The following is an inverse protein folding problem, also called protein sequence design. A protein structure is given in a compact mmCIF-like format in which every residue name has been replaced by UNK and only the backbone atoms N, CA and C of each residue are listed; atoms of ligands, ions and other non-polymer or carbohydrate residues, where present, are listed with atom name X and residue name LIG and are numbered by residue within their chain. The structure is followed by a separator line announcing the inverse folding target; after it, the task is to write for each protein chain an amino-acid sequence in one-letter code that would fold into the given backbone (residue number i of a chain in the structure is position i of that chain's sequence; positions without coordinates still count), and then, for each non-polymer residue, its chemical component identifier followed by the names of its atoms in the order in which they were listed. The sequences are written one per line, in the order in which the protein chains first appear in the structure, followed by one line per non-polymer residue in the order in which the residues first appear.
data_IF_497726079427
#
_entry.id   IF_497726079427
#
_cell.length_a   1.000
_cell.length_b   1.000
_cell.length_c   1.000
_cell.angle_alpha   90.00
_cell.angle_beta   90.00
_cell.angle_gamma   90.00
#
_symmetry.space_group_name_H-M   'P 1'
#
loop_
_entity.id
_entity.type
_entity.pdbx_description
1 polymer ?
#
# COMPACT_ATOMS: atom_id res chain seq x y z
N UNK A 1 -21.00 -21.09 -40.79
CA UNK A 1 -19.53 -20.06 -40.69
C UNK A 1 -19.61 -19.65 -39.55
N UNK A 2 -20.33 -19.33 -39.10
CA UNK A 2 -20.37 -18.63 -37.07
C UNK A 2 -20.22 -20.04 -36.06
N UNK A 3 -20.94 -20.81 -36.63
CA UNK A 3 -21.13 -21.94 -36.09
C UNK A 3 -19.74 -22.56 -35.65
N UNK A 4 -18.78 -22.24 -36.75
CA UNK A 4 -17.37 -22.93 -36.80
C UNK A 4 -16.59 -22.21 -36.17
N UNK A 5 -16.53 -20.85 -35.90
CA UNK A 5 -15.97 -20.32 -35.30
C UNK A 5 -16.31 -19.79 -34.16
N UNK A 6 -17.34 -19.89 -33.32
CA UNK A 6 -17.65 -20.15 -32.10
C UNK A 6 -17.48 -21.62 -31.57
N UNK A 7 -17.22 -22.52 -32.07
CA UNK A 7 -16.62 -23.92 -31.57
C UNK A 7 -14.95 -23.92 -31.82
N UNK A 8 -14.20 -23.44 -32.40
CA UNK A 8 -13.06 -23.27 -32.44
C UNK A 8 -12.55 -22.12 -31.16
N UNK A 9 -13.14 -21.37 -30.50
CA UNK A 9 -13.03 -20.15 -29.40
C UNK A 9 -13.21 -20.71 -28.46
N UNK A 10 -14.38 -21.95 -28.45
CA UNK A 10 -14.96 -22.41 -27.33
C UNK A 10 -13.44 -23.57 -26.81
N UNK A 11 -12.85 -24.26 -28.11
CA UNK A 11 -11.41 -25.39 -27.70
C UNK A 11 -10.67 -24.76 -27.32
N UNK A 12 -10.27 -23.22 -27.84
CA UNK A 12 -9.08 -22.53 -27.32
C UNK A 12 -9.52 -22.17 -25.53
N UNK A 13 -10.64 -22.03 -25.53
CA UNK A 13 -10.90 -21.35 -23.89
C UNK A 13 -10.78 -23.00 -22.97
N UNK A 14 -11.36 -24.09 -23.49
CA UNK A 14 -10.83 -25.30 -22.75
C UNK A 14 -9.63 -25.62 -23.00
N UNK A 15 -8.78 -25.10 -23.88
CA UNK A 15 -7.45 -25.69 -23.62
C UNK A 15 -6.44 -24.77 -22.60
N UNK A 16 -7.01 -23.36 -22.75
CA UNK A 16 -6.50 -22.69 -21.52
C UNK A 16 -7.04 -22.66 -20.10
N UNK A 17 -8.13 -23.91 -20.05
CA UNK A 17 -8.42 -24.36 -18.64
C UNK A 17 -8.01 -25.34 -18.51
N UNK A 18 -6.83 -26.34 -19.46
CA UNK A 18 -6.51 -27.48 -19.12
C UNK A 18 -5.24 -27.59 -18.53
N UNK A 19 -4.19 -26.45 -18.30
CA UNK A 19 -3.36 -26.83 -17.98
C UNK A 19 -3.09 -26.42 -15.88
N UNK A 20 -4.23 -26.41 -15.43
CA UNK A 20 -3.62 -26.38 -13.38
C UNK A 20 -4.77 -27.29 -13.24
N UNK A 21 -4.85 -28.67 -12.74
CA UNK A 21 -5.92 -29.47 -12.18
C UNK A 21 -5.63 -29.63 -11.08
N UNK A 22 -4.53 -28.59 -10.33
CA UNK A 22 -4.05 -28.96 -9.02
C UNK A 22 -4.53 -27.57 -8.09
N UNK A 23 -5.23 -26.53 -8.78
CA UNK A 23 -5.15 -25.25 -8.12
C UNK A 23 -6.84 -25.05 -7.70
N UNK A 24 -7.92 -25.55 -8.46
CA UNK A 24 -9.06 -25.81 -8.33
C UNK A 24 -9.58 -26.79 -7.06
N UNK A 25 -9.10 -27.66 -6.91
CA UNK A 25 -9.28 -28.57 -5.80
C UNK A 25 -8.80 -27.93 -4.43
N UNK A 26 -7.77 -26.85 -4.38
CA UNK A 26 -7.25 -26.38 -3.19
C UNK A 26 -8.09 -24.83 -2.78
N UNK A 27 -8.33 -24.47 -3.87
CA UNK A 27 -9.47 -23.34 -3.48
C UNK A 27 -10.82 -23.89 -3.25
N UNK A 28 -11.83 -24.82 -3.45
CA UNK A 28 -12.69 -25.05 -3.25
C UNK A 28 -12.84 -25.81 -1.83
N UNK A 29 -11.63 -26.64 -1.04
CA UNK A 29 -11.75 -26.56 0.37
C UNK A 29 -11.38 -25.69 0.82
N UNK A 30 -10.77 -24.83 0.92
CA UNK A 30 -10.25 -23.59 1.42
C UNK A 30 -11.68 -22.52 1.89
N UNK A 31 -12.16 -22.67 0.62
CA UNK A 31 -13.32 -21.77 0.46
C UNK A 31 -14.73 -22.33 1.35
N UNK A 32 -14.88 -23.95 1.78
CA UNK A 32 -15.34 -24.49 2.49
C UNK A 32 -15.23 -24.13 3.47
N UNK A 33 -13.76 -24.41 3.77
CA UNK A 33 -13.69 -23.90 5.51
C UNK A 33 -13.67 -23.14 6.29
N UNK A 34 -13.21 -21.89 5.44
CA UNK A 34 -13.88 -20.41 5.74
C UNK A 34 -15.27 -20.31 5.78
N UNK A 35 -15.70 -20.78 4.91
CA UNK A 35 -17.24 -20.55 5.27
C UNK A 35 -17.91 -21.18 5.98
N UNK A 36 -17.86 -22.68 6.48
CA UNK A 36 -17.67 -23.08 7.62
C UNK A 36 -17.47 -22.37 8.89
N UNK A 37 -16.45 -22.12 9.39
CA UNK A 37 -15.57 -21.74 10.61
C UNK A 37 -16.40 -19.90 10.67
N UNK A 38 -16.46 -18.91 9.53
CA UNK A 38 -17.28 -17.76 9.82
C UNK A 38 -18.42 -18.25 10.20
N UNK A 39 -18.99 -18.58 9.82
CA UNK A 39 -20.89 -19.17 10.37
C UNK A 39 -21.07 -19.47 11.54
N UNK A 40 -20.10 -20.06 12.36
CA UNK A 40 -20.09 -20.39 13.51
C UNK A 40 -19.37 -19.13 14.31
N UNK A 41 -18.43 -18.07 14.29
CA UNK A 41 -18.10 -17.51 14.73
C UNK A 41 -19.38 -16.52 14.61
N UNK A 42 -19.70 -15.99 13.66
CA UNK A 42 -21.08 -15.18 13.52
C UNK A 42 -21.88 -15.50 14.84
N UNK A 43 -22.26 -16.24 14.96
CA UNK A 43 -23.36 -16.84 15.49
C UNK A 43 -23.02 -16.49 17.34
N UNK A 44 -21.50 -16.61 17.61
CA UNK A 44 -21.15 -15.88 18.85
C UNK A 44 -21.37 -15.01 19.06
N UNK A 45 -21.14 -14.15 18.22
CA UNK A 45 -21.26 -12.42 18.31
C UNK A 45 -22.31 -11.52 18.19
N UNK A 46 -23.27 -12.26 18.20
CA UNK A 46 -24.80 -11.69 17.69
C UNK A 46 -26.11 -12.22 18.39
N UNK A 47 -26.17 -12.17 19.50
CA UNK A 47 -27.40 -12.63 20.28
C UNK A 47 -28.80 -12.55 19.37
N UNK A 48 -28.72 -13.33 17.98
CA UNK A 48 -29.90 -13.22 17.14
C UNK A 48 -30.38 -13.78 17.68
N UNK A 49 -31.90 -13.84 18.63
CA UNK A 49 -32.95 -13.90 19.06
C UNK A 49 -34.01 -13.32 18.23
N UNK A 50 -34.99 -13.95 17.77
CA UNK A 50 -36.11 -13.49 17.11
C UNK A 50 -36.46 -12.33 16.16
N UNK A 51 -35.79 -12.58 14.74
CA UNK A 51 -36.54 -12.56 13.48
C UNK A 51 -35.99 -13.10 12.57
N UNK A 52 -37.04 -13.93 11.80
CA UNK A 52 -36.06 -14.79 10.64
C UNK A 52 -35.97 -14.17 9.01
N UNK A 53 -34.81 -12.81 9.13
CA UNK A 53 -34.64 -12.19 7.74
C UNK A 53 -33.32 -13.23 7.60
N UNK A 54 -33.68 -13.66 6.35
CA UNK A 54 -32.69 -14.31 5.34
C UNK A 54 -31.53 -13.50 4.94
N UNK A 55 -30.42 -13.62 5.43
CA UNK A 55 -28.98 -12.96 5.28
C UNK A 55 -28.99 -13.76 3.72
N UNK A 56 -28.61 -12.71 3.17
CA UNK A 56 -28.61 -13.02 1.75
C UNK A 56 -26.98 -12.67 1.27
N UNK A 57 -26.23 -13.86 0.92
CA UNK A 57 -25.05 -14.06 0.54
C UNK A 57 -24.54 -12.83 -0.05
N UNK A 58 -24.77 -12.00 -1.17
CA UNK A 58 -24.85 -10.73 -1.22
C UNK A 58 -24.18 -9.55 0.01
N UNK A 59 -25.15 -9.19 0.62
CA UNK A 59 -25.12 -8.76 1.59
C UNK A 59 -23.89 -8.78 2.38
N UNK A 60 -23.22 -9.70 2.75
CA UNK A 60 -22.19 -10.28 3.12
C UNK A 60 -21.11 -10.02 2.14
N UNK A 61 -21.00 -9.97 1.04
CA UNK A 61 -19.97 -9.71 0.02
C UNK A 61 -20.00 -7.75 0.72
N UNK A 62 -21.15 -7.30 0.27
CA UNK A 62 -21.26 -5.54 0.22
C UNK A 62 -20.57 -5.20 1.94
N UNK A 63 -20.55 -6.01 2.84
CA UNK A 63 -20.06 -5.40 3.99
C UNK A 63 -18.84 -5.74 4.20
N UNK A 64 -18.13 -6.64 3.67
CA UNK A 64 -16.47 -6.83 3.44
C UNK A 64 -16.31 -6.29 2.20
N UNK A 65 -16.79 -5.91 1.22
CA UNK A 65 -16.20 -5.35 0.19
C UNK A 65 -16.40 -3.36 0.45
N UNK A 66 -17.07 -3.27 1.83
CA UNK A 66 -17.07 -1.48 2.05
C UNK A 66 -15.90 -1.60 2.87
N UNK A 67 -14.72 -2.19 3.35
CA UNK A 67 -13.64 -2.18 4.02
C UNK A 67 -12.27 -2.30 2.96
N UNK A 68 -12.47 -2.01 1.50
CA UNK A 68 -11.25 -2.09 0.64
C UNK A 68 -11.08 -3.40 0.32
N UNK A 69 -11.27 -4.55 0.67
CA UNK A 69 -10.65 -5.91 0.33
C UNK A 69 -11.31 -6.42 -0.82
N UNK A 70 -12.55 -5.77 -1.38
CA UNK A 70 -12.95 -6.33 -2.57
C UNK A 70 -11.74 -6.41 -3.63
N UNK A 71 -11.53 -7.44 -4.50
CA UNK A 71 -10.52 -7.90 -5.60
C UNK A 71 -11.58 -6.59 -6.68
N UNK A 72 -12.92 -7.14 -6.64
CA UNK A 72 -13.46 -6.27 -8.18
C UNK A 72 -13.66 -4.60 -7.65
N UNK A 73 -14.18 -4.30 -8.58
CA UNK A 73 -14.37 -2.64 -8.26
C UNK A 73 -16.24 -3.08 -8.20
N UNK A 74 -16.59 -1.81 -7.18
CA UNK A 74 -18.10 -1.00 -7.08
C UNK A 74 -18.21 0.09 -7.72
N UNK A 75 -18.79 0.60 -8.35
CA UNK A 75 -19.54 1.96 -9.09
C UNK A 75 -19.83 2.66 -8.06
N UNK A 76 -19.29 3.56 -7.21
CA UNK A 76 -19.67 4.75 -6.38
C UNK A 76 -20.00 5.71 -7.36
N UNK A 77 -20.46 7.03 -6.34
CA UNK A 77 -20.64 8.21 -7.05
C UNK A 77 -19.96 8.22 -7.30
N UNK A 78 -18.70 8.79 -6.29
CA UNK A 78 -17.14 9.17 -6.20
C UNK A 78 -16.52 8.67 -7.17
N UNK A 79 -16.11 7.18 -7.42
CA UNK A 79 -15.93 6.39 -7.30
C UNK A 79 -16.46 5.32 -8.99
N UNK A 80 -16.28 5.98 -10.15
CA UNK A 80 -16.87 5.17 -11.51
C UNK A 80 -16.02 5.69 -12.55
N UNK A 81 -16.02 4.73 -13.84
CA UNK A 81 -14.95 4.88 -14.73
C UNK A 81 -15.73 6.61 -15.77
N UNK A 82 -16.37 7.06 -15.55
CA UNK A 82 -17.42 8.17 -15.84
C UNK A 82 -16.96 9.31 -15.36
N UNK A 83 -15.95 9.45 -14.49
CA UNK A 83 -15.68 10.35 -13.74
C UNK A 83 -14.52 10.82 -14.50
N UNK A 84 -14.00 11.93 -15.03
CA UNK A 84 -13.00 12.59 -15.52
C UNK A 84 -11.85 12.94 -15.01
N UNK A 85 -11.13 12.28 -15.10
CA UNK A 85 -9.45 12.25 -14.07
C UNK A 85 -8.73 12.48 -15.60
N UNK A 86 -7.67 13.51 -15.24
CA UNK A 86 -6.56 13.60 -15.84
C UNK A 86 -5.05 14.42 -14.87
N UNK A 87 -3.87 14.27 -15.46
CA UNK A 87 -3.15 14.66 -14.76
C UNK A 87 -2.54 16.23 -14.67
N UNK A 88 -2.46 16.98 -13.74
CA UNK A 88 -2.45 18.16 -13.27
C UNK A 88 -1.37 18.43 -14.05
N UNK A 89 -1.40 20.16 -14.65
CA UNK A 89 0.09 20.43 -15.09
C UNK A 89 1.43 20.70 -14.45
N UNK A 90 0.89 20.63 -13.25
CA UNK A 90 2.23 20.31 -12.76
C UNK A 90 2.78 18.74 -12.54
N UNK A 91 2.19 17.68 -12.33
CA UNK A 91 2.41 16.32 -12.93
C UNK A 91 3.04 16.12 -14.16
N UNK A 92 2.19 16.54 -15.04
CA UNK A 92 2.52 16.48 -16.51
C UNK A 92 4.00 16.12 -17.08
N UNK A 93 4.48 17.25 -16.41
CA UNK A 93 6.47 17.24 -16.69
C UNK A 93 7.01 16.04 -15.96
N UNK A 94 6.07 15.54 -14.65
CA UNK A 94 7.05 14.50 -13.94
C UNK A 94 6.76 12.84 -14.71
N UNK A 95 5.13 12.72 -15.42
CA UNK A 95 4.92 11.95 -16.22
C UNK A 95 5.90 11.85 -17.88
N UNK A 96 5.85 12.56 -17.98
CA UNK A 96 7.00 12.56 -19.49
C UNK A 96 8.73 12.26 -18.89
N UNK A 97 8.85 13.02 -17.62
CA UNK A 97 10.28 12.40 -17.10
C UNK A 97 10.22 11.06 -16.82
N UNK A 98 9.39 10.24 -15.85
CA UNK A 98 8.77 8.88 -15.82
C UNK A 98 9.22 8.10 -17.09
N UNK A 99 8.29 8.64 -18.04
CA UNK A 99 8.67 7.81 -19.20
C UNK A 99 9.65 7.94 -19.77
N UNK A 100 10.58 9.10 -20.18
CA UNK A 100 12.19 8.90 -20.36
C UNK A 100 12.98 7.94 -19.98
N UNK A 101 13.05 7.60 -18.73
CA UNK A 101 13.64 6.48 -18.00
C UNK A 101 13.71 5.11 -18.37
N UNK A 102 12.14 4.72 -19.56
CA UNK A 102 12.22 3.66 -19.99
C UNK A 102 12.43 3.50 -21.62
N UNK A 103 12.50 2.51 -22.33
CA UNK A 103 12.75 2.67 -23.82
C UNK A 103 11.44 2.73 -24.50
N UNK A 104 11.19 3.47 -26.12
CA UNK A 104 9.79 3.50 -26.45
C UNK A 104 8.75 2.58 -26.62
N UNK A 105 9.66 1.79 -26.81
CA UNK A 105 8.35 0.20 -27.08
C UNK A 105 8.32 -0.12 -25.33
N UNK A 106 8.27 -0.06 -24.26
CA UNK A 106 8.32 -0.90 -23.08
C UNK A 106 7.94 0.56 -23.06
N UNK A 107 7.13 1.37 -22.47
CA UNK A 107 6.40 2.16 -21.87
C UNK A 107 5.51 1.46 -20.29
N UNK A 108 5.02 0.34 -20.71
CA UNK A 108 4.57 -0.46 -19.93
C UNK A 108 5.67 -0.45 -18.28
N UNK A 109 6.47 -0.40 -18.42
CA UNK A 109 7.61 -0.44 -17.09
C UNK A 109 7.70 1.07 -16.35
N UNK A 110 6.69 1.97 -16.78
CA UNK A 110 6.48 3.13 -16.37
C UNK A 110 4.71 3.05 -15.51
N UNK A 111 4.16 1.69 -15.86
CA UNK A 111 2.76 1.93 -15.04
C UNK A 111 2.96 2.13 -13.46
N UNK A 112 4.21 1.51 -12.47
CA UNK A 112 3.95 1.70 -11.19
C UNK A 112 4.31 3.16 -10.52
N UNK A 113 5.43 3.61 -11.58
CA UNK A 113 5.99 4.90 -10.43
C UNK A 113 4.58 5.80 -11.58
N UNK A 114 3.63 6.17 -12.26
CA UNK A 114 2.48 6.18 -12.54
C UNK A 114 1.36 5.87 -12.13
N UNK A 115 1.16 5.28 -11.59
CA UNK A 115 0.37 5.01 -10.57
C UNK A 115 0.00 5.68 -9.22
N UNK A 116 1.79 5.27 -8.86
CA UNK A 116 2.15 6.20 -7.23
C UNK A 116 1.32 7.61 -7.52
N UNK A 117 2.23 8.15 -8.76
CA UNK A 117 1.78 9.62 -9.10
C UNK A 117 0.46 9.94 -9.02
N UNK A 118 -0.24 9.23 -9.70
CA UNK A 118 -1.91 9.34 -9.79
C UNK A 118 -2.46 9.28 -8.59
N UNK A 119 -2.03 8.56 -7.50
CA UNK A 119 -2.32 8.41 -5.92
C UNK A 119 -1.81 9.47 -5.19
N UNK A 120 -0.66 10.15 -5.05
CA UNK A 120 0.01 11.28 -4.72
C UNK A 120 -1.00 12.12 -4.90
N UNK A 121 -1.64 12.57 -6.49
CA UNK A 121 -2.59 13.21 -6.95
C UNK A 121 -3.76 13.46 -6.75
N UNK A 122 -4.45 12.37 -6.21
CA UNK A 122 -5.81 12.25 -6.06
C UNK A 122 -5.98 11.74 -4.52
N UNK A 123 -5.07 12.17 -3.35
CA UNK A 123 -5.34 12.43 -2.30
C UNK A 123 -4.81 10.96 -1.49
N UNK A 124 -4.31 10.09 -1.95
CA UNK A 124 -4.14 8.64 -1.21
C UNK A 124 -4.46 7.61 -1.38
N UNK A 125 -5.91 7.62 -2.94
CA UNK A 125 -6.29 6.74 -3.12
C UNK A 125 -6.34 6.40 -4.73
N UNK A 126 -6.44 5.54 -5.71
CA UNK A 126 -6.79 5.60 -6.92
C UNK A 126 -7.86 4.72 -7.24
N UNK A 127 -8.94 6.22 -8.33
CA UNK A 127 -10.28 5.63 -8.55
C UNK A 127 -10.02 4.78 -9.72
N UNK A 128 -10.87 4.22 -10.18
CA UNK A 128 -10.94 3.62 -11.87
C UNK A 128 -10.57 4.52 -12.58
N UNK A 129 -11.03 5.63 -12.44
CA UNK A 129 -10.55 6.92 -13.68
C UNK A 129 -8.94 7.09 -13.53
N UNK A 130 -8.70 7.43 -12.92
CA UNK A 130 -7.15 7.90 -12.53
C UNK A 130 -6.50 6.30 -13.30
N UNK A 131 -6.59 5.31 -13.10
CA UNK A 131 -6.16 3.78 -13.81
C UNK A 131 -6.14 3.86 -15.29
N UNK A 132 -7.68 4.25 -15.68
CA UNK A 132 -7.94 4.48 -16.63
C UNK A 132 -6.92 5.50 -17.43
N UNK A 133 -6.75 6.58 -17.21
CA UNK A 133 -5.83 7.67 -17.63
C UNK A 133 -4.63 7.24 -17.87
N UNK A 134 -4.18 6.65 -16.51
CA UNK A 134 -2.54 5.72 -16.44
C UNK A 134 -2.56 4.87 -17.65
N UNK A 135 -3.42 4.00 -18.34
CA UNK A 135 -3.51 3.31 -19.09
C UNK A 135 -3.46 3.67 -20.76
N UNK A 136 -4.17 5.06 -20.87
CA UNK A 136 -4.10 5.67 -21.78
C UNK A 136 -2.48 6.38 -22.39
N UNK A 137 -2.61 6.54 -21.15
CA UNK A 137 -0.61 7.12 -21.36
C UNK A 137 0.27 6.11 -21.88
N UNK A 138 0.02 5.29 -21.40
CA UNK A 138 1.22 3.90 -21.08
C UNK A 138 0.65 3.33 -22.71
N UNK A 139 -0.49 3.65 -23.09
CA UNK A 139 -0.91 3.07 -24.68
C UNK A 139 -0.96 1.21 -23.89
N UNK A 140 -1.59 0.84 -22.74
CA UNK A 140 -1.86 -0.43 -22.25
C UNK A 140 -3.35 -1.06 -22.19
N UNK A 141 -3.85 -1.66 -22.29
CA UNK A 141 -5.44 -2.56 -21.87
C UNK A 141 -5.52 -2.12 -20.67
N UNK A 142 -6.69 -1.15 -20.35
CA UNK A 142 -6.81 -1.14 -18.94
C UNK A 142 -6.99 -1.77 -17.50
N UNK A 143 -7.07 -3.66 -17.94
CA UNK A 143 -6.83 -4.28 -17.52
C UNK A 143 -5.69 -4.73 -16.24
N UNK A 144 -4.28 -4.55 -17.49
CA UNK A 144 -3.12 -4.57 -16.67
C UNK A 144 -2.74 -4.06 -15.59
N UNK A 145 -3.08 -2.30 -15.64
CA UNK A 145 -2.85 -1.20 -14.83
C UNK A 145 -3.78 -1.87 -13.55
N UNK A 146 -4.96 -1.98 -13.69
CA UNK A 146 -5.54 -3.04 -12.18
C UNK A 146 -4.81 -3.95 -12.23
N UNK A 147 -4.58 -4.83 -12.59
CA UNK A 147 -3.95 -6.45 -12.05
C UNK A 147 -3.04 -5.74 -11.40
N UNK A 148 -1.96 -4.43 -11.80
CA UNK A 148 -0.88 -4.04 -10.49
C UNK A 148 -1.29 -3.18 -9.93
N UNK A 149 -2.48 -2.40 -9.85
CA UNK A 149 -3.05 -1.86 -9.27
C UNK A 149 -3.61 -2.87 -7.44
N UNK A 150 -4.28 -3.67 -8.16
CA UNK A 150 -4.59 -4.65 -6.45
C UNK A 150 -3.47 -5.84 -7.06
N UNK A 151 -2.44 -6.27 -6.96
CA UNK A 151 -1.24 -6.96 -6.83
C UNK A 151 -0.22 -5.93 -5.70
N UNK A 152 -0.25 -4.85 -6.24
CA UNK A 152 0.92 -4.34 -4.93
C UNK A 152 0.14 -3.46 -4.14
N UNK A 153 0.37 -3.30 -2.98
CA UNK A 153 -0.41 -3.44 -1.38
C UNK A 153 -0.39 -1.89 -0.95
N UNK A 154 0.61 -1.45 -1.76
CA UNK A 154 0.62 0.49 -1.84
C UNK A 154 -0.21 0.80 -2.23
N UNK A 155 -0.75 0.64 -3.05
CA UNK A 155 -2.08 1.30 -4.16
C UNK A 155 -3.18 1.24 -3.31
N UNK A 156 -3.57 2.31 -2.38
CA UNK A 156 -4.49 2.00 -2.40
C UNK A 156 -6.19 2.24 -3.16
N UNK A 157 -7.15 1.47 -3.06
CA UNK A 157 -8.41 1.48 -3.91
C UNK A 157 -9.69 2.01 -3.50
N UNK A 158 -9.51 2.47 -2.28
CA UNK A 158 -10.55 3.13 -1.48
C UNK A 158 -9.51 4.25 -0.46
N UNK A 159 -10.62 5.31 -0.01
CA UNK A 159 -10.17 6.28 0.42
C UNK A 159 -9.44 5.89 1.80
N UNK A 160 -8.03 6.72 2.22
CA UNK A 160 -7.33 6.03 3.58
C UNK A 160 -7.34 7.58 4.41
N UNK A 161 -8.11 8.29 4.14
CA UNK A 161 -7.96 9.69 4.96
C UNK A 161 -6.81 10.38 4.19
N UNK A 162 -6.31 11.58 5.28
CA UNK A 162 -4.96 12.38 4.61
C UNK A 162 -3.88 11.60 5.20
N UNK A 163 -3.91 10.96 6.40
CA UNK A 163 -2.66 10.25 6.96
C UNK A 163 -2.89 9.37 6.88
N UNK A 164 -1.95 8.07 6.46
CA UNK A 164 -2.33 6.84 6.44
C UNK A 164 -1.18 5.93 7.44
N UNK A 165 -1.68 5.64 8.33
CA UNK A 165 -0.59 5.22 9.51
C UNK A 165 -0.43 3.59 8.97
N UNK A 166 1.15 3.34 8.79
CA UNK A 166 1.13 2.01 8.51
C UNK A 166 2.00 1.27 9.62
N UNK A 167 1.65 0.52 9.90
CA UNK A 167 2.06 -0.72 11.01
C UNK A 167 3.10 -1.66 11.09
N UNK A 168 4.02 -1.91 11.53
CA UNK A 168 4.75 -3.40 10.43
C UNK A 168 4.17 -4.65 11.76
N UNK A 169 3.33 -5.37 11.05
CA UNK A 169 2.86 -6.91 11.98
C UNK A 169 3.61 -7.94 11.63
N UNK A 170 5.21 -7.74 11.00
CA UNK A 170 6.24 -9.09 11.14
C UNK A 170 6.30 -9.42 12.34
N UNK A 171 6.92 -10.05 12.42
CA UNK A 171 7.49 -11.19 13.60
C UNK A 171 8.87 -10.20 14.21
N UNK A 172 9.62 -9.54 13.61
CA UNK A 172 10.67 -8.96 13.72
C UNK A 172 9.95 -7.83 14.97
N UNK A 173 8.92 -7.08 14.77
CA UNK A 173 8.51 -6.01 14.74
C UNK A 173 7.35 -6.32 15.68
N UNK A 174 6.60 -7.80 15.66
CA UNK A 174 5.68 -8.42 16.60
C UNK A 174 6.50 -9.01 18.48
N UNK A 175 7.74 -9.15 17.98
CA UNK A 175 8.04 -9.99 19.15
C UNK A 175 9.34 -8.72 20.28
N UNK A 176 9.01 -7.25 19.17
CA UNK A 176 9.05 -6.17 19.83
C UNK A 176 7.87 -5.34 20.47
N UNK A 177 6.51 -6.09 20.53
CA UNK A 177 5.61 -5.11 21.14
C UNK A 177 4.90 -4.44 19.79
N UNK A 178 5.10 -4.20 18.41
CA UNK A 178 4.27 -4.37 17.51
C UNK A 178 2.84 -3.75 17.85
N UNK A 179 2.23 -5.33 18.09
CA UNK A 179 0.72 -5.08 18.29
C UNK A 179 0.26 -4.00 19.37
N UNK A 180 1.15 -3.51 20.49
CA UNK A 180 0.51 -2.91 21.92
C UNK A 180 0.74 -1.53 21.17
N UNK A 181 1.54 -0.79 19.78
CA UNK A 181 1.60 -0.46 19.46
C UNK A 181 0.26 0.24 17.99
N UNK A 182 -0.11 -1.18 17.80
CA UNK A 182 -1.70 -1.14 17.03
C UNK A 182 -2.45 -0.91 17.64
N UNK A 183 -2.47 -1.74 19.12
CA UNK A 183 -3.46 -1.51 19.82
C UNK A 183 -3.88 0.38 20.54
N UNK A 184 -2.59 0.55 20.93
CA UNK A 184 -2.87 2.33 21.24
C UNK A 184 -3.38 3.05 20.31
N UNK A 185 -2.39 2.82 19.11
CA UNK A 185 -3.02 3.50 17.99
C UNK A 185 -4.52 3.91 17.81
N UNK A 186 -5.56 2.05 17.76
CA UNK A 186 -6.38 2.24 17.55
C UNK A 186 -7.69 2.31 18.64
N UNK A 187 -6.97 1.92 19.92
CA UNK A 187 -8.12 2.88 21.02
C UNK A 187 -7.60 4.29 21.05
N UNK A 188 -6.65 4.95 20.31
CA UNK A 188 -6.58 6.58 20.40
C UNK A 188 -7.50 7.05 19.62
N UNK A 189 -7.73 6.76 18.14
CA UNK A 189 -8.46 6.80 17.04
C UNK A 189 -10.11 6.65 16.94
N UNK A 190 -10.18 5.18 17.93
CA UNK A 190 -11.33 4.82 18.02
C UNK A 190 -11.71 4.30 16.71
N UNK A 191 -10.87 3.22 16.11
CA UNK A 191 -11.36 3.01 14.45
C UNK A 191 -10.93 1.57 14.76
N UNK A 192 -11.84 1.10 13.66
CA UNK A 192 -10.96 -0.39 13.40
C UNK A 192 -10.13 -0.21 12.56
N UNK A 193 -9.40 -1.59 12.58
CA UNK A 193 -7.92 -1.69 11.13
C UNK A 193 -8.70 -1.45 9.79
N UNK A 194 -8.29 -0.32 9.16
CA UNK A 194 -8.64 0.03 7.86
C UNK A 194 -9.77 0.89 7.59
N UNK A 195 -10.51 1.60 8.72
CA UNK A 195 -11.01 2.03 8.72
C UNK A 195 -10.88 3.56 9.07
N UNK A 196 -11.27 4.30 8.22
CA UNK A 196 -11.01 5.93 8.07
C UNK A 196 -11.86 6.63 9.40
N UNK A 197 -10.71 7.63 9.94
CA UNK A 197 -11.93 8.21 11.18
C UNK A 197 -12.64 9.58 10.74
N UNK A 198 -13.52 9.60 11.55
CA UNK A 198 -15.32 10.76 11.37
C UNK A 198 -14.54 11.91 11.10
N UNK A 199 -13.22 12.18 10.96
CA UNK A 199 -12.65 13.41 10.47
C UNK A 199 -12.24 13.60 9.45
N UNK A 200 -11.82 12.10 8.81
CA UNK A 200 -11.58 12.04 7.19
C UNK A 200 -10.00 12.26 7.48
N UNK A 201 -9.08 12.53 8.37
CA UNK A 201 -7.73 12.36 8.53
C UNK A 201 -6.75 11.15 8.80
N UNK A 202 -7.05 10.33 9.45
CA UNK A 202 -6.31 9.10 9.48
C UNK A 202 -7.21 7.74 9.53
N UNK A 203 -6.24 6.70 9.12
CA UNK A 203 -6.16 5.27 8.75
C UNK A 203 -5.44 4.45 9.58
N UNK A 204 -5.56 3.64 9.98
CA UNK A 204 -4.71 2.78 10.42
C UNK A 204 -4.52 1.30 9.45
N UNK A 205 -3.58 1.24 8.57
CA UNK A 205 -3.28 0.05 8.16
C UNK A 205 -2.03 -1.00 8.80
N UNK A 206 -2.53 -2.42 8.63
CA UNK A 206 -1.54 -3.41 9.09
C UNK A 206 -0.49 -3.53 7.41
N UNK A 207 0.88 -3.22 7.82
CA UNK A 207 1.68 -3.66 6.63
C UNK A 207 2.69 -4.32 6.98
N UNK A 208 3.44 -5.49 6.24
CA UNK A 208 4.36 -6.61 6.43
C UNK A 208 5.65 -5.42 6.37
N UNK A 209 7.03 -6.42 5.85
CA UNK A 209 7.96 -5.82 6.22
C UNK A 209 8.36 -4.65 5.47
N UNK A 210 8.69 -3.78 6.67
CA UNK A 210 9.03 -2.26 5.85
C UNK A 210 10.74 -1.83 5.84
N UNK A 211 11.52 -3.44 5.88
CA UNK A 211 12.92 -2.83 6.53
C UNK A 211 13.24 -2.50 7.09
N UNK A 212 13.10 -1.84 8.35
CA UNK A 212 13.28 -1.42 9.62
C UNK A 212 13.97 -2.11 10.72
N UNK A 213 13.99 -3.47 10.36
CA UNK A 213 13.71 -4.12 11.42
C UNK A 213 14.39 -4.27 12.58
N UNK A 214 16.20 -3.50 12.34
CA UNK A 214 17.05 -3.06 13.46
C UNK A 214 16.96 -1.92 14.58
N UNK A 215 16.01 -1.35 14.17
CA UNK A 215 14.99 -0.30 14.32
C UNK A 215 13.30 -0.74 15.08
N UNK A 216 13.26 -1.92 15.27
CA UNK A 216 11.77 -2.23 15.70
C UNK A 216 11.54 -1.84 17.23
N UNK A 217 9.97 -1.70 17.49
CA UNK A 217 9.34 -1.90 16.38
C UNK A 217 8.78 0.27 15.80
N UNK A 218 8.03 0.06 14.63
CA UNK A 218 8.16 1.46 13.68
C UNK A 218 6.91 1.08 13.28
N UNK A 219 6.18 2.58 12.52
CA UNK A 219 5.33 2.89 11.81
C UNK A 219 5.54 3.83 10.71
N UNK A 220 5.06 3.50 9.61
CA UNK A 220 5.06 4.66 8.69
C UNK A 220 3.87 5.47 8.24
N UNK A 221 4.12 6.88 8.47
CA UNK A 221 2.89 7.55 8.32
C UNK A 221 3.17 8.39 6.38
N UNK A 222 2.22 7.94 5.87
CA UNK A 222 1.95 8.10 4.32
C UNK A 222 1.03 9.46 4.72
N UNK A 223 1.72 10.98 4.09
CA UNK A 223 0.98 12.09 4.59
C UNK A 223 0.62 12.50 2.85
N UNK A 224 -0.70 12.49 2.60
CA UNK A 224 -1.77 12.59 1.45
C UNK A 224 -2.06 13.84 1.91
N UNK A 225 -1.37 15.22 2.66
CA UNK A 225 -2.16 16.26 2.78
C UNK A 225 -2.20 17.21 1.89
N UNK A 226 -1.34 16.91 1.32
CA UNK A 226 -0.53 18.29 -0.16
C UNK A 226 -0.43 17.50 -1.24
N UNK A 227 -1.09 16.21 -1.42
CA UNK A 227 -1.17 15.87 -2.89
C UNK A 227 0.41 14.91 -3.39
N UNK A 228 0.76 15.57 -4.57
CA UNK A 228 1.96 15.23 -5.16
C UNK A 228 3.04 16.03 -4.92
N UNK A 229 3.12 17.18 -4.25
CA UNK A 229 3.82 18.21 -3.64
C UNK A 229 4.33 18.02 -2.75
N UNK A 230 3.31 17.78 -2.13
CA UNK A 230 3.90 17.41 -0.53
C UNK A 230 3.67 15.96 0.15
N UNK A 231 3.80 15.12 -0.53
CA UNK A 231 3.62 13.66 -0.49
C UNK A 231 4.77 13.44 -0.04
N UNK A 232 5.05 12.82 1.51
CA UNK A 232 6.60 12.34 1.96
C UNK A 232 5.85 10.85 2.21
N UNK A 233 6.58 10.24 1.18
CA UNK A 233 6.68 8.56 1.70
C UNK A 233 7.58 7.86 0.41
N UNK A 234 8.26 8.58 -0.20
CA UNK A 234 9.03 8.06 -1.36
C UNK A 234 10.26 7.56 -0.75
N UNK A 235 10.47 6.03 -1.68
CA UNK A 235 11.96 5.70 -1.56
C UNK A 235 12.96 6.00 -2.47
N UNK A 236 12.41 7.12 -3.67
CA UNK A 236 12.81 7.74 -5.19
C UNK A 236 12.46 9.04 -5.58
N UNK A 237 12.87 9.70 -4.70
CA UNK A 237 12.63 11.61 -5.44
C UNK A 237 13.83 11.82 -5.78
N UNK A 238 14.49 11.81 -7.06
CA UNK A 238 16.02 12.14 -7.32
C UNK A 238 15.01 13.71 -8.13
N UNK A 239 15.23 14.43 -7.14
CA UNK A 239 15.39 16.00 -7.69
C UNK A 239 17.04 16.54 -7.91
N UNK A 240 17.00 16.63 -9.48
CA UNK A 240 18.04 17.61 -9.90
C UNK A 240 19.31 17.16 -9.63
N UNK A 241 19.99 16.79 -10.49
CA UNK A 241 21.31 16.77 -10.60
C UNK A 241 22.56 16.91 -9.48
N UNK A 242 22.62 16.60 -8.25
CA UNK A 242 23.47 16.14 -7.39
C UNK A 242 22.63 14.88 -6.93
N UNK A 243 23.23 13.81 -6.08
CA UNK A 243 23.14 13.09 -5.01
C UNK A 243 22.76 14.07 -4.26
N UNK A 244 21.22 14.15 -3.97
CA UNK A 244 21.12 14.68 -2.74
C UNK A 244 20.39 13.05 -2.72
N UNK A 245 21.11 12.50 -1.23
CA UNK A 245 20.36 11.11 -1.69
C UNK A 245 19.32 11.78 -0.38
N UNK A 246 18.23 11.83 -0.51
CA UNK A 246 16.99 12.31 -0.03
C UNK A 246 16.71 10.99 1.20
N UNK A 247 17.42 11.36 2.56
CA UNK A 247 17.17 10.26 3.40
C UNK A 247 16.25 9.59 4.20
N UNK A 248 14.87 9.86 3.39
CA UNK A 248 13.92 10.33 4.59
C UNK A 248 12.45 9.43 3.80
N UNK A 249 12.08 8.25 3.52
CA UNK A 249 11.00 7.66 3.68
C UNK A 249 10.46 8.11 5.59
N UNK A 250 9.42 8.50 5.32
CA UNK A 250 8.93 8.69 6.94
C UNK A 250 8.15 7.82 7.91
N UNK A 251 9.75 7.17 8.00
CA UNK A 251 9.75 5.81 9.27
C UNK A 251 9.56 6.20 10.34
N UNK A 252 8.76 6.40 10.96
CA UNK A 252 9.03 6.62 12.34
C UNK A 252 9.94 5.33 13.30
N UNK A 253 10.78 5.11 13.81
CA UNK A 253 11.47 3.82 14.61
C UNK A 253 11.74 3.69 15.80
N UNK A 254 11.81 2.54 15.65
CA UNK A 254 12.28 2.92 17.70
C UNK A 254 10.89 3.56 18.81
N UNK A 255 9.61 3.06 18.62
CA UNK A 255 8.51 3.57 18.83
C UNK A 255 7.86 2.88 19.79
N UNK A 256 7.61 3.60 21.05
CA UNK A 256 6.60 3.61 22.08
C UNK A 256 5.23 3.36 22.07
N UNK A 257 4.19 3.25 22.97
CA UNK A 257 2.86 3.37 22.85
C UNK A 257 2.42 4.72 22.71
N UNK A 258 3.02 5.50 24.00
CA UNK A 258 3.15 6.78 24.21
C UNK A 258 3.09 7.61 22.81
N UNK A 259 4.97 7.23 22.37
CA UNK A 259 5.60 8.03 21.68
C UNK A 259 4.30 7.73 20.16
N UNK A 260 4.08 7.30 19.98
CA UNK A 260 2.92 6.93 18.95
C UNK A 260 1.64 8.14 18.73
N UNK A 261 1.08 8.00 20.16
CA UNK A 261 0.16 9.04 20.10
C UNK A 261 0.43 10.65 19.98
N UNK A 262 1.89 10.58 20.65
CA UNK A 262 2.21 12.27 20.49
C UNK A 262 2.66 12.42 19.18
N UNK A 263 2.92 11.29 17.97
CA UNK A 263 2.98 11.28 16.36
C UNK A 263 1.82 12.10 15.78
N UNK A 264 0.79 11.10 16.64
CA UNK A 264 -0.83 11.52 15.86
C UNK A 264 -1.24 12.88 16.23
N UNK A 265 -0.92 13.13 17.63
CA UNK A 265 -1.61 14.38 17.73
C UNK A 265 -0.56 15.87 17.12
N UNK A 266 0.65 15.09 16.93
CA UNK A 266 1.42 16.30 16.34
C UNK A 266 0.83 16.52 14.66
N UNK A 267 0.87 15.35 14.21
CA UNK A 267 0.35 15.61 12.62
C UNK A 267 -1.58 15.95 12.46
N UNK A 268 -2.17 15.77 13.74
CA UNK A 268 -3.19 16.31 14.15
C UNK A 268 -3.29 18.09 14.17
N UNK A 269 -2.22 18.44 14.45
CA UNK A 269 -1.78 20.19 14.42
C UNK A 269 -1.29 20.39 13.53
N UNK A 270 -0.89 19.41 12.56
CA UNK A 270 -0.66 20.11 10.86
C UNK A 270 1.15 20.21 11.29
N UNK A 271 1.42 19.59 12.24
CA UNK A 271 3.30 19.77 12.67
C UNK A 271 3.48 18.50 12.08
N UNK A 272 4.85 18.51 11.27
CA UNK A 272 5.33 17.41 10.63
C UNK A 272 6.43 16.56 11.61
N UNK A 273 6.30 15.38 12.80
CA UNK A 273 7.48 15.18 13.79
C UNK A 273 8.53 14.48 13.15
N UNK A 274 9.64 14.86 13.87
CA UNK A 274 10.67 14.55 13.19
C UNK A 274 10.76 12.71 13.40
N UNK A 275 11.20 12.14 12.17
CA UNK A 275 11.57 11.24 11.00
C UNK A 275 12.65 10.43 11.68
N UNK A 276 12.91 9.25 11.52
CA UNK A 276 13.97 8.29 12.28
C UNK A 276 13.76 7.16 13.22
N UNK A 277 15.08 7.14 14.07
CA UNK A 277 14.55 6.21 15.59
C UNK A 277 14.24 7.41 16.42
N UNK A 278 12.98 7.10 16.91
CA UNK A 278 12.50 8.22 18.18
C UNK A 278 13.20 7.68 19.60
N UNK A 279 14.29 6.62 19.39
CA UNK A 279 15.10 6.51 20.75
C UNK A 279 16.56 7.65 20.20
N UNK A 280 16.94 8.12 21.32
CA UNK A 280 17.81 9.57 21.07
C UNK A 280 18.84 9.09 21.21
N UNK A 281 19.34 7.79 22.02
CA UNK A 281 20.45 6.86 21.98
C UNK A 281 20.96 6.35 21.05
N UNK A 282 20.43 6.32 19.69
CA UNK A 282 21.52 5.55 18.80
C UNK A 282 21.02 6.69 17.64
N UNK A 283 22.29 6.39 17.03
CA UNK A 283 22.28 6.98 15.33
C UNK A 283 21.38 5.81 14.25
N UNK A 284 20.51 6.39 13.75
CA UNK A 284 19.84 5.74 12.55
C UNK A 284 19.79 4.21 12.84
N UNK A 285 20.21 3.50 12.53
CA UNK A 285 20.42 1.71 12.57
C UNK A 285 21.50 1.42 13.54
N UNK A 286 22.37 2.21 14.16
CA UNK A 286 23.25 1.89 15.24
C UNK A 286 22.93 1.24 16.62
N UNK A 287 23.62 0.75 17.00
CA UNK A 287 23.75 0.45 18.68
C UNK A 287 22.92 1.41 18.82
N UNK A 288 22.04 1.30 20.29
CA UNK A 288 22.29 2.17 21.29
C UNK A 288 23.43 1.93 22.87
N UNK A 289 23.39 3.13 22.77
CA UNK A 289 24.68 3.58 23.36
C UNK A 289 25.89 3.94 22.61
N UNK A 290 25.67 4.22 21.31
CA UNK A 290 26.63 4.46 20.40
C UNK A 290 27.67 3.60 19.46
N UNK A 291 27.74 4.11 18.26
CA UNK A 291 28.43 2.81 17.30
C UNK A 291 29.42 2.63 17.98
N UNK A 292 29.21 1.31 17.50
CA UNK A 292 30.71 0.05 18.23
C UNK A 292 31.85 -0.15 17.09
N UNK A 293 31.60 0.36 15.65
CA UNK A 293 32.10 -0.14 14.33
C UNK A 293 31.77 1.39 13.79
N UNK A 294 32.56 1.95 13.06
CA UNK A 294 33.39 2.81 12.22
C UNK A 294 33.52 4.53 12.81
N UNK A 295 34.26 4.04 13.74
CA UNK A 295 34.88 4.80 14.76
C UNK A 295 35.92 5.97 13.77
N UNK A 296 36.72 5.56 12.86
CA UNK A 296 37.94 6.14 12.52
C UNK A 296 36.98 6.87 11.09
N UNK A 297 37.96 7.91 10.89
CA UNK A 297 37.43 8.81 9.53
C UNK A 297 37.56 8.30 8.34
N UNK A 298 36.51 7.74 7.77
CA UNK A 298 36.23 6.90 5.90
C UNK A 298 37.66 7.58 5.20
N UNK A 299 38.34 6.12 4.54
CA UNK A 299 39.52 6.36 4.00
C UNK A 299 39.36 5.21 2.68
N UNK A 300 39.82 6.11 1.55
CA UNK A 300 39.85 5.34 0.31
C UNK A 300 40.34 3.53 0.78
N UNK A 301 40.07 2.36 0.40
CA UNK A 301 40.34 1.49 0.64
C UNK A 301 41.75 0.97 -0.37
N UNK A 302 42.61 0.62 0.20
CA UNK A 302 43.84 0.21 -0.78
C UNK A 302 43.59 -0.53 -1.51
N UNK A 303 42.87 0.15 -2.71
CA UNK A 303 42.82 -0.81 -4.34
C UNK A 303 43.97 -1.37 -4.34
N UNK A 304 43.97 -2.90 -4.93
CA UNK A 304 44.71 -3.61 -5.99
C UNK A 304 44.79 -2.54 -6.88
N UNK A 305 45.90 -2.27 -7.39
CA UNK A 305 46.00 -1.47 -8.81
C UNK A 305 46.13 -3.27 -9.87
N UNK A 306 44.48 -2.61 -10.54
CA UNK A 306 44.42 -4.52 -11.42
C UNK A 306 45.75 -3.89 -12.62
N UNK A 307 46.01 -2.90 -12.53
CA UNK A 307 47.45 -2.90 -13.82
C UNK A 307 48.44 -2.75 -13.68
N UNK A 308 48.46 -3.35 -11.94
CA UNK A 308 49.92 -3.38 -11.20
C UNK A 308 50.73 -4.57 -11.61
N UNK A 309 50.29 -5.95 -12.53
CA UNK A 309 50.39 -6.78 -12.93
C UNK A 309 51.35 -7.50 -13.99
#
# INVERSE_FOLDING_TARGET
MLARLASKRLLEIRQAFRQSPQTIRSLSTALNYVSSNLCFLASKSFDLDSTGGTCAFSDFIDLVCLFGVCVQHIDTPENNPNVPWEFNEANKPKVNEILSHYPSNYKQSAVIPLLDLAQQQHGGWLPVSAMDAVAKVVEVAPIRVYEVATFYSMFNRAKVGKYHLLVCGTTPCMIRGSREIEDALLKHLGVKRNEVTKDGLFSVGEMECMGCCVNAPMITVADYSNGSEGYTYNYYVREHHKLHYYPFSHFNEDITPKRVVEIVEALKRGEKPPHGTQNPERINCGPAGGNTTLLGEPKPPPCRDLDAC
#
